data_IF_550467706965
#
_entry.id   IF_550467706965
#
_cell.length_a   1.000
_cell.length_b   1.000
_cell.length_c   1.000
_cell.angle_alpha   90.00
_cell.angle_beta   90.00
_cell.angle_gamma   90.00
#
_symmetry.space_group_name_H-M   'P 1'
#
loop_
_entity.id
_entity.type
_entity.pdbx_description
1 polymer ?
#
# COMPACT_ATOMS: atom_id res chain seq x y z
N UNK A 1 99.93 54.93 44.93
CA UNK A 1 99.15 54.55 43.93
C UNK A 1 99.01 56.05 43.18
N UNK A 2 98.88 55.79 41.62
CA UNK A 2 98.60 56.68 40.94
C UNK A 2 97.17 57.22 40.61
N UNK A 3 97.03 58.35 40.80
CA UNK A 3 95.76 58.78 40.26
C UNK A 3 95.23 58.69 39.26
N UNK A 4 95.73 58.18 38.54
CA UNK A 4 95.58 57.61 36.79
C UNK A 4 94.92 56.04 37.42
N UNK A 5 95.54 55.08 38.13
CA UNK A 5 94.55 53.73 38.88
C UNK A 5 93.54 53.89 39.61
N UNK A 6 93.56 54.71 40.13
CA UNK A 6 92.13 55.25 40.96
C UNK A 6 91.25 55.24 40.07
N UNK A 7 90.93 56.63 39.13
CA UNK A 7 90.34 56.67 38.12
C UNK A 7 89.91 55.31 37.50
N UNK A 8 90.73 54.92 36.64
CA UNK A 8 90.07 53.51 36.40
C UNK A 8 89.73 52.71 37.07
N UNK A 9 89.58 52.12 38.33
CA UNK A 9 89.26 51.61 39.44
C UNK A 9 88.02 52.08 39.46
N UNK A 10 87.61 53.50 39.66
CA UNK A 10 86.26 53.97 39.74
C UNK A 10 85.15 53.63 38.44
N UNK A 11 85.62 54.18 37.53
CA UNK A 11 85.57 53.99 36.09
C UNK A 11 84.72 52.13 36.03
N UNK A 12 85.47 51.13 36.28
CA UNK A 12 85.81 49.65 35.98
C UNK A 12 84.44 49.32 37.46
N UNK A 13 84.51 50.26 38.60
CA UNK A 13 83.43 49.72 39.53
C UNK A 13 81.99 50.08 39.02
N UNK A 14 82.12 51.43 37.91
CA UNK A 14 80.47 51.78 37.67
C UNK A 14 79.95 50.53 36.92
N UNK A 15 80.95 50.57 35.49
CA UNK A 15 80.71 49.48 34.75
C UNK A 15 79.98 48.55 35.13
N UNK A 16 80.79 48.17 36.46
CA UNK A 16 80.69 46.82 36.59
C UNK A 16 79.00 46.89 37.51
N UNK A 17 78.69 47.77 38.36
CA UNK A 17 77.34 48.31 38.99
C UNK A 17 76.26 48.31 37.91
N UNK A 18 76.45 48.89 36.67
CA UNK A 18 75.90 49.14 35.45
C UNK A 18 75.21 48.10 35.04
N UNK A 19 76.44 47.28 34.96
CA UNK A 19 76.24 45.43 34.38
C UNK A 19 74.89 44.63 35.06
N UNK A 20 75.52 44.61 36.44
CA UNK A 20 74.71 43.97 37.23
C UNK A 20 73.40 44.95 37.18
N UNK A 21 73.23 45.70 37.43
CA UNK A 21 71.34 46.54 37.81
C UNK A 21 70.97 46.14 36.29
N UNK A 22 71.82 46.21 34.81
CA UNK A 22 71.08 45.78 33.82
C UNK A 22 70.83 44.34 34.30
N UNK A 23 71.44 43.21 34.74
CA UNK A 23 71.05 42.03 34.75
C UNK A 23 69.69 41.58 35.28
N UNK A 24 70.02 42.32 36.60
CA UNK A 24 68.45 42.71 37.66
C UNK A 24 67.03 42.76 37.15
N UNK A 25 67.58 44.02 36.32
CA UNK A 25 66.24 44.23 35.74
C UNK A 25 66.31 43.39 34.63
N UNK A 26 66.72 42.91 33.28
CA UNK A 26 66.59 41.62 32.39
C UNK A 26 65.70 40.37 32.82
N UNK A 27 66.26 40.57 34.13
CA UNK A 27 65.87 39.28 34.91
C UNK A 27 64.71 38.97 35.35
N UNK A 28 64.38 40.50 36.21
CA UNK A 28 63.16 40.80 36.08
C UNK A 28 62.04 40.98 35.24
N UNK A 29 61.93 41.47 33.97
CA UNK A 29 61.69 41.29 33.02
C UNK A 29 61.04 40.20 32.21
N UNK A 30 62.77 39.01 32.40
CA UNK A 30 61.86 38.07 32.35
C UNK A 30 61.80 36.90 32.86
N UNK A 31 61.45 37.39 34.16
CA UNK A 31 60.70 36.84 35.15
C UNK A 31 59.17 36.95 34.89
N UNK A 32 58.90 37.93 34.54
CA UNK A 32 57.65 38.95 34.73
C UNK A 32 56.75 38.58 33.26
N UNK A 33 57.55 38.31 31.97
CA UNK A 33 56.85 37.91 31.01
C UNK A 33 57.02 36.29 30.88
N UNK A 34 57.95 35.61 31.84
CA UNK A 34 57.35 34.13 32.23
C UNK A 34 56.26 33.76 32.84
N UNK A 35 55.85 34.68 33.62
CA UNK A 35 54.87 34.68 34.65
C UNK A 35 53.46 34.75 33.93
N UNK A 36 53.76 35.89 32.56
CA UNK A 36 52.11 36.34 32.32
C UNK A 36 51.96 35.01 30.88
N UNK A 37 53.33 34.64 30.39
CA UNK A 37 53.21 33.55 29.41
C UNK A 37 52.62 32.20 30.24
N UNK A 38 52.85 31.90 31.54
CA UNK A 38 52.20 30.82 31.80
C UNK A 38 50.73 31.22 32.46
N UNK A 39 50.23 31.97 32.65
CA UNK A 39 49.04 32.65 33.09
C UNK A 39 48.11 32.71 32.01
N UNK A 40 48.48 32.93 30.23
CA UNK A 40 47.92 32.56 29.46
C UNK A 40 47.95 31.24 28.97
N UNK A 41 48.90 30.67 29.34
CA UNK A 41 48.85 29.33 28.85
C UNK A 41 47.56 28.16 29.92
N UNK A 42 47.41 28.70 30.85
CA UNK A 42 47.13 28.22 32.00
C UNK A 42 45.12 28.52 31.37
N UNK A 43 44.79 29.95 31.09
CA UNK A 43 43.75 29.92 30.44
C UNK A 43 43.29 29.83 29.29
N UNK A 44 44.30 29.42 28.21
CA UNK A 44 44.53 28.52 27.34
C UNK A 44 43.64 27.14 27.71
N UNK A 45 44.63 26.28 28.27
CA UNK A 45 43.98 25.29 28.82
C UNK A 45 42.73 25.08 29.69
N UNK A 46 42.47 25.90 30.52
CA UNK A 46 40.91 26.01 31.16
C UNK A 46 40.12 26.48 29.92
N UNK A 47 40.55 27.21 28.94
CA UNK A 47 39.50 27.16 27.80
C UNK A 47 39.22 26.05 26.96
N UNK A 48 39.89 25.02 26.67
CA UNK A 48 40.35 23.74 26.38
C UNK A 48 39.49 22.84 27.10
N UNK A 49 39.69 22.56 28.25
CA UNK A 49 38.66 21.85 28.91
C UNK A 49 37.41 21.86 29.52
N UNK A 50 37.04 23.52 29.58
CA UNK A 50 35.57 23.76 29.03
C UNK A 50 35.04 22.91 27.58
N UNK A 51 35.78 22.95 26.39
CA UNK A 51 35.01 23.05 25.20
C UNK A 51 35.06 21.66 25.04
N UNK A 52 35.90 20.63 25.62
CA UNK A 52 35.99 19.00 25.74
C UNK A 52 34.93 18.59 26.24
N UNK A 53 34.26 19.36 27.66
CA UNK A 53 33.73 19.26 28.35
C UNK A 53 31.91 19.66 27.86
N UNK A 54 31.85 20.59 27.01
CA UNK A 54 30.50 20.99 25.98
C UNK A 54 30.75 19.75 25.14
N UNK A 55 31.40 19.08 24.31
CA UNK A 55 31.83 18.22 23.49
C UNK A 55 31.31 16.87 24.02
N UNK A 56 31.32 16.87 25.41
CA UNK A 56 31.34 15.61 25.92
C UNK A 56 29.33 15.29 26.59
N UNK A 57 29.26 16.68 26.54
CA UNK A 57 27.70 16.76 27.00
C UNK A 57 26.68 16.80 25.89
N UNK A 58 27.43 17.27 24.72
CA UNK A 58 26.57 17.26 23.25
C UNK A 58 26.41 16.26 22.13
N UNK A 59 27.44 15.66 22.85
CA UNK A 59 27.54 13.77 22.53
C UNK A 59 26.34 13.24 22.99
N UNK A 60 26.12 12.99 24.27
CA UNK A 60 24.93 12.83 25.34
C UNK A 60 23.79 13.09 25.02
N UNK A 61 23.81 14.52 24.44
CA UNK A 61 22.46 14.87 24.15
C UNK A 61 21.93 14.50 22.68
N UNK A 62 22.70 14.49 21.60
CA UNK A 62 22.56 13.82 20.24
C UNK A 62 22.62 12.26 20.40
N UNK A 63 22.83 11.01 21.58
CA UNK A 63 22.32 9.94 21.56
C UNK A 63 20.66 10.23 22.25
N UNK A 64 20.51 11.25 22.76
CA UNK A 64 18.93 11.14 23.11
C UNK A 64 17.95 11.35 21.50
N UNK A 65 18.44 11.98 20.79
CA UNK A 65 17.57 12.53 20.06
C UNK A 65 17.77 11.19 19.07
N UNK A 66 17.97 10.30 18.79
CA UNK A 66 18.48 8.86 17.79
C UNK A 66 18.45 7.60 18.31
N UNK A 67 17.33 7.22 17.77
CA UNK A 67 16.77 5.65 17.92
C UNK A 67 17.67 5.01 17.17
N UNK A 68 18.51 5.46 16.44
CA UNK A 68 19.75 4.32 15.57
C UNK A 68 20.64 3.79 16.78
N UNK A 69 20.58 2.68 16.18
CA UNK A 69 21.82 1.85 17.30
C UNK A 69 23.49 1.84 17.12
N UNK A 70 23.35 1.85 15.91
CA UNK A 70 24.40 1.87 14.93
C UNK A 70 25.11 3.78 15.51
N UNK A 71 24.63 4.48 15.63
CA UNK A 71 25.17 5.56 15.40
C UNK A 71 25.21 6.44 16.69
N UNK A 72 24.54 5.43 17.81
CA UNK A 72 24.67 5.63 19.35
C UNK A 72 25.35 5.09 19.74
N UNK A 73 25.79 4.23 19.10
CA UNK A 73 26.98 3.04 19.61
C UNK A 73 28.49 3.88 18.62
N UNK A 74 27.88 4.44 18.06
CA UNK A 74 29.64 5.32 17.71
C UNK A 74 29.46 6.51 18.32
N UNK A 75 28.49 7.62 18.87
CA UNK A 75 28.48 8.80 19.19
C UNK A 75 28.87 8.32 20.66
N UNK A 76 28.53 7.24 20.77
CA UNK A 76 29.09 6.76 22.35
C UNK A 76 30.56 6.55 22.41
N UNK A 77 31.60 5.75 21.57
CA UNK A 77 32.67 5.57 21.52
C UNK A 77 33.44 7.26 21.15
N UNK A 78 32.80 7.90 20.62
CA UNK A 78 33.29 9.28 20.51
C UNK A 78 33.55 10.01 21.69
N UNK A 79 32.47 9.89 22.52
CA UNK A 79 32.45 10.68 23.88
C UNK A 79 32.98 10.27 24.00
N UNK A 80 33.39 8.96 25.24
CA UNK A 80 34.96 7.98 25.56
C UNK A 80 36.10 8.59 25.10
N UNK A 81 36.32 8.72 24.15
CA UNK A 81 37.30 9.33 23.57
C UNK A 81 37.57 10.91 24.08
N UNK A 82 36.66 11.34 23.90
CA UNK A 82 36.45 12.87 24.54
C UNK A 82 36.62 13.42 25.81
N UNK A 83 35.83 12.37 26.86
CA UNK A 83 35.77 12.05 27.95
C UNK A 83 38.01 11.67 28.52
N UNK A 84 38.46 10.84 27.95
CA UNK A 84 39.62 10.64 27.78
C UNK A 84 40.70 11.58 27.50
N UNK A 85 40.45 12.23 26.78
CA UNK A 85 41.29 13.26 26.26
C UNK A 85 41.26 14.74 27.26
N UNK A 86 40.05 14.87 27.74
CA UNK A 86 39.62 15.55 28.69
C UNK A 86 40.56 15.42 29.84
N UNK A 87 40.29 14.68 30.34
CA UNK A 87 41.25 13.49 31.91
C UNK A 87 42.80 13.82 31.49
N UNK A 88 43.08 13.53 30.23
CA UNK A 88 44.63 13.54 29.79
C UNK A 88 44.96 15.23 29.75
N UNK A 89 44.12 16.31 29.19
CA UNK A 89 44.08 17.36 29.52
C UNK A 89 44.80 17.97 30.72
N UNK A 90 43.36 17.74 32.06
CA UNK A 90 43.63 18.20 33.51
C UNK A 90 45.05 17.54 34.33
N UNK A 91 45.49 16.82 33.93
CA UNK A 91 46.94 16.26 33.66
C UNK A 91 48.14 16.29 33.38
N UNK A 92 48.05 17.38 31.98
CA UNK A 92 49.08 18.05 31.66
C UNK A 92 49.80 19.19 32.64
N UNK A 93 50.48 19.61 32.61
CA UNK A 93 51.05 21.05 32.68
C UNK A 93 51.06 21.81 31.57
N UNK A 94 50.32 23.52 32.12
CA UNK A 94 50.29 24.04 31.85
C UNK A 94 51.83 24.79 30.85
N UNK A 95 52.43 24.06 31.62
CA UNK A 95 54.29 24.29 30.73
C UNK A 95 54.56 23.56 29.85
N UNK A 96 53.74 22.52 29.60
CA UNK A 96 53.60 21.24 28.96
C UNK A 96 53.30 21.62 27.13
N UNK A 97 54.28 22.94 26.54
CA UNK A 97 53.77 23.09 25.49
C UNK A 97 53.18 22.32 24.07
N UNK A 98 53.92 21.35 24.02
CA UNK A 98 54.03 20.23 22.84
C UNK A 98 52.35 19.28 23.24
N UNK A 99 52.45 18.91 24.63
CA UNK A 99 51.34 18.14 24.81
C UNK A 99 49.95 19.13 24.59
N UNK A 100 50.15 20.36 25.07
CA UNK A 100 48.65 21.03 24.86
C UNK A 100 48.50 21.39 23.39
N UNK A 101 49.43 21.51 22.33
CA UNK A 101 49.42 21.57 21.32
C UNK A 101 48.75 20.60 20.59
N UNK A 102 49.16 19.34 20.94
CA UNK A 102 49.07 18.11 20.80
C UNK A 102 47.44 17.99 20.72
N UNK A 103 46.70 18.07 21.91
CA UNK A 103 45.53 17.87 22.78
C UNK A 103 44.32 19.37 22.05
N UNK A 104 45.23 20.23 21.71
CA UNK A 104 44.60 21.03 20.69
C UNK A 104 44.25 20.81 19.38
N UNK A 105 45.30 20.26 18.79
CA UNK A 105 44.75 18.87 17.63
C UNK A 105 43.80 18.61 17.60
N UNK A 106 43.82 17.34 18.72
CA UNK A 106 42.71 16.94 18.92
C UNK A 106 41.11 17.83 18.99
N UNK A 107 41.48 18.32 20.24
CA UNK A 107 40.14 19.74 20.10
C UNK A 107 39.37 19.30 18.69
N UNK A 108 40.16 19.80 17.95
CA UNK A 108 40.03 20.67 16.45
C UNK A 108 39.39 19.33 15.34
N UNK A 109 40.16 18.09 15.63
CA UNK A 109 39.27 16.97 15.17
C UNK A 109 37.89 16.40 15.56
N UNK A 110 37.91 16.68 17.33
CA UNK A 110 36.39 16.45 17.86
C UNK A 110 35.63 17.22 17.61
N UNK A 111 35.78 18.56 17.26
CA UNK A 111 34.79 19.80 17.01
C UNK A 111 34.55 19.19 15.49
N UNK A 112 35.31 18.79 14.35
CA UNK A 112 35.04 18.51 13.23
C UNK A 112 33.98 17.17 13.23
N UNK A 113 34.32 16.27 13.59
CA UNK A 113 33.39 14.99 13.84
C UNK A 113 32.27 15.57 14.54
N UNK A 114 31.90 16.11 15.58
CA UNK A 114 30.59 16.20 16.16
C UNK A 114 29.92 17.16 15.09
N UNK A 115 30.71 18.12 14.37
CA UNK A 115 29.98 18.64 13.02
C UNK A 115 29.34 17.89 12.31
N UNK A 116 30.14 16.62 11.92
CA UNK A 116 30.04 15.81 10.93
C UNK A 116 28.50 15.06 11.10
N UNK A 117 28.54 14.53 12.47
CA UNK A 117 27.45 14.05 13.03
C UNK A 117 26.07 14.70 13.61
N UNK A 118 25.92 16.04 13.77
CA UNK A 118 24.84 17.32 14.00
C UNK A 118 24.25 17.06 12.04
N UNK A 119 24.90 17.29 11.21
CA UNK A 119 24.29 17.32 9.84
C UNK A 119 24.27 15.75 9.51
N UNK A 120 24.65 15.07 9.93
CA UNK A 120 23.72 13.27 9.54
C UNK A 120 22.82 12.87 10.35
N UNK A 121 22.58 13.72 11.58
CA UNK A 121 21.44 13.63 12.28
C UNK A 121 20.65 14.43 11.40
N UNK A 122 20.43 15.60 11.87
CA UNK A 122 19.69 16.90 10.93
C UNK A 122 19.08 16.11 9.35
N UNK A 123 19.85 15.13 8.40
CA UNK A 123 19.43 14.89 7.17
C UNK A 123 18.57 13.60 7.26
N UNK A 124 18.97 12.69 8.36
CA UNK A 124 18.71 11.68 8.78
C UNK A 124 16.99 11.90 9.52
N UNK A 125 16.89 13.62 10.32
CA UNK A 125 15.99 13.91 10.86
C UNK A 125 14.52 13.86 9.63
N UNK A 126 15.21 14.43 8.57
CA UNK A 126 14.41 15.16 7.42
C UNK A 126 13.88 13.60 6.99
N UNK A 127 15.31 13.22 6.56
CA UNK A 127 14.65 11.86 6.01
C UNK A 127 13.50 10.95 6.27
N UNK A 128 13.34 10.79 7.65
CA UNK A 128 12.38 10.29 9.01
C UNK A 128 11.25 11.33 8.68
N UNK A 129 10.95 12.27 8.80
CA UNK A 129 9.28 12.96 8.31
C UNK A 129 9.28 12.72 6.65
N UNK A 130 9.99 12.99 6.17
CA UNK A 130 9.40 12.57 4.44
C UNK A 130 8.98 11.24 4.29
N UNK A 131 9.53 10.74 4.89
CA UNK A 131 9.31 9.06 4.92
C UNK A 131 7.80 8.83 5.59
N UNK A 132 7.89 9.80 6.62
CA UNK A 132 6.41 9.84 7.74
C UNK A 132 5.24 10.58 6.62
N UNK A 133 5.69 11.38 5.80
CA UNK A 133 4.74 12.09 5.15
C UNK A 133 3.97 11.54 3.75
N UNK A 134 5.15 10.61 3.04
CA UNK A 134 4.96 9.78 2.66
C UNK A 134 4.54 8.49 2.72
N UNK A 135 4.48 8.25 3.98
CA UNK A 135 3.67 6.75 4.53
C UNK A 135 2.25 7.25 4.32
N UNK A 136 2.02 8.49 4.95
CA UNK A 136 0.63 8.55 5.72
C UNK A 136 -0.03 9.17 3.94
N UNK A 137 0.76 9.22 3.35
CA UNK A 137 -0.26 9.90 1.70
C UNK A 137 -0.31 8.67 1.10
N UNK A 138 0.64 7.67 0.87
CA UNK A 138 0.75 6.29 0.35
C UNK A 138 -0.76 5.05 1.20
N UNK A 139 -0.78 5.25 2.30
CA UNK A 139 -1.92 4.57 2.87
C UNK A 139 -3.03 5.50 2.86
N UNK A 140 -3.64 6.71 2.73
CA UNK A 140 -4.09 7.05 2.18
C UNK A 140 -5.02 6.94 0.60
N UNK A 141 -3.83 7.10 0.02
CA UNK A 141 -4.24 6.71 -1.25
C UNK A 141 -4.88 5.33 -1.35
N UNK A 142 -4.01 4.59 -0.64
CA UNK A 142 -4.22 2.71 -0.73
C UNK A 142 -5.50 2.42 -0.46
N UNK A 143 -6.26 3.57 1.01
CA UNK A 143 -7.64 3.61 1.26
C UNK A 143 -8.81 4.04 0.35
N UNK A 144 -8.34 4.90 -0.32
CA UNK A 144 -9.34 5.50 -1.55
C UNK A 144 -9.47 4.74 -2.76
N UNK A 145 -8.20 3.77 -3.24
CA UNK A 145 -8.04 3.53 -4.17
C UNK A 145 -9.08 1.72 -3.42
N UNK A 146 -8.93 1.16 -2.42
CA UNK A 146 -10.08 -0.36 -1.89
C UNK A 146 -11.22 0.80 -1.99
N UNK A 147 -11.95 1.47 -1.15
CA UNK A 147 -13.09 1.87 -1.84
C UNK A 147 -13.82 2.07 -2.95
N UNK A 148 -12.87 2.82 -3.95
CA UNK A 148 -13.00 2.93 -5.29
C UNK A 148 -13.26 1.11 -5.75
N UNK A 149 -12.44 0.53 -5.59
CA UNK A 149 -12.84 -0.80 -6.10
C UNK A 149 -13.90 -2.07 -5.23
N UNK A 150 -14.50 -1.44 -4.12
CA UNK A 150 -15.21 -2.01 -3.61
C UNK A 150 -16.87 -1.15 -4.12
N UNK A 151 -16.52 -0.16 -4.36
CA UNK A 151 -17.81 0.65 -5.02
C UNK A 151 -17.61 0.05 -6.22
N UNK A 152 -17.22 -0.04 -7.45
CA UNK A 152 -17.04 -0.49 -8.85
C UNK A 152 -17.50 -1.82 -8.84
N UNK A 153 -16.73 -3.29 -7.59
CA UNK A 153 -17.33 -4.46 -7.64
C UNK A 153 -18.78 -4.77 -7.27
N UNK A 154 -19.45 -3.73 -6.16
CA UNK A 154 -20.80 -4.07 -6.17
C UNK A 154 -21.71 -3.47 -7.72
N UNK A 155 -21.27 -2.14 -8.27
CA UNK A 155 -22.07 -1.75 -9.44
C UNK A 155 -22.09 -2.71 -10.26
N UNK A 156 -20.26 -3.25 -10.28
CA UNK A 156 -20.53 -4.25 -11.31
C UNK A 156 -21.36 -5.36 -11.36
N UNK A 157 -21.77 -6.13 -10.12
CA UNK A 157 -22.63 -7.09 -9.60
C UNK A 157 -23.91 -6.56 -10.06
N UNK A 158 -24.25 -5.94 -9.24
CA UNK A 158 -25.58 -4.97 -9.53
C UNK A 158 -25.98 -4.75 -11.03
N UNK A 159 -25.38 -4.38 -12.14
CA UNK A 159 -25.52 -4.09 -13.55
C UNK A 159 -25.90 -5.64 -13.85
N UNK A 160 -24.36 -6.68 -13.70
CA UNK A 160 -24.63 -8.17 -14.13
C UNK A 160 -25.86 -8.49 -13.93
N UNK A 161 -26.66 -8.62 -12.50
CA UNK A 161 -28.00 -8.96 -12.40
C UNK A 161 -29.11 -8.26 -13.03
N UNK A 162 -29.04 -6.74 -13.76
CA UNK A 162 -29.75 -6.22 -14.41
C UNK A 162 -29.71 -6.56 -15.75
N UNK A 163 -28.59 -6.81 -16.32
CA UNK A 163 -28.05 -7.47 -17.60
C UNK A 163 -29.39 -8.53 -17.45
N UNK A 164 -28.63 -9.98 -16.71
CA UNK A 164 -28.98 -11.17 -16.65
C UNK A 164 -30.69 -11.32 -16.53
N UNK A 165 -31.43 -10.11 -16.11
CA UNK A 165 -33.09 -9.98 -15.81
C UNK A 165 -33.34 -9.39 -17.48
N UNK A 166 -32.90 -8.64 -18.08
CA UNK A 166 -33.14 -7.63 -19.19
C UNK A 166 -32.19 -9.15 -20.27
N UNK A 167 -31.89 -9.77 -20.30
CA UNK A 167 -31.46 -11.40 -21.09
C UNK A 167 -32.03 -12.17 -20.99
N UNK A 168 -33.30 -12.35 -20.42
CA UNK A 168 -34.11 -13.50 -20.36
C UNK A 168 -35.20 -13.42 -21.50
N UNK A 169 -35.22 -14.28 -22.07
CA UNK A 169 -36.18 -14.46 -23.54
C UNK A 169 -37.46 -14.70 -22.27
N UNK A 170 -38.39 -14.04 -23.70
CA UNK A 170 -39.85 -14.35 -23.37
C UNK A 170 -40.70 -14.74 -24.62
N UNK A 171 -41.63 -15.28 -24.12
CA UNK A 171 -42.24 -16.30 -25.42
C UNK A 171 -43.81 -15.91 -25.26
N UNK A 172 -44.48 -15.24 -26.55
CA UNK A 172 -45.72 -14.83 -26.87
C UNK A 172 -46.43 -15.28 -28.02
N UNK A 173 -47.55 -15.45 -27.98
CA UNK A 173 -48.49 -16.11 -29.19
C UNK A 173 -48.85 -17.33 -28.65
N UNK A 174 -48.49 -18.19 -27.63
CA UNK A 174 -48.32 -19.21 -27.39
C UNK A 174 -49.55 -20.10 -27.90
N UNK A 175 -49.69 -20.90 -28.18
CA UNK A 175 -51.43 -21.65 -28.79
C UNK A 175 -51.09 -23.45 -29.06
N UNK A 176 -52.22 -23.79 -28.81
CA UNK A 176 -51.78 -25.10 -28.70
C UNK A 176 -52.94 -25.97 -29.60
N UNK A 177 -52.89 -26.81 -30.55
CA UNK A 177 -53.55 -27.34 -31.53
C UNK A 177 -53.65 -28.56 -31.55
N UNK A 178 -54.75 -29.36 -31.73
CA UNK A 178 -54.84 -30.60 -31.47
C UNK A 178 -55.04 -31.16 -33.27
N UNK A 179 -54.33 -32.00 -33.71
CA UNK A 179 -54.24 -32.53 -35.33
C UNK A 179 -55.05 -34.15 -35.12
N UNK A 180 -55.48 -34.27 -36.13
CA UNK A 180 -56.06 -35.63 -36.73
C UNK A 180 -54.94 -36.32 -37.13
N UNK A 181 -55.08 -37.95 -37.28
CA UNK A 181 -54.59 -38.46 -38.16
C UNK A 181 -54.09 -38.25 -39.59
N UNK A 182 -55.06 -37.16 -40.18
CA UNK A 182 -55.27 -36.42 -41.88
C UNK A 182 -54.36 -35.24 -41.32
N UNK A 183 -53.42 -34.85 -40.38
CA UNK A 183 -53.14 -33.37 -39.90
C UNK A 183 -54.21 -32.55 -39.90
N UNK A 184 -55.53 -32.65 -40.09
CA UNK A 184 -56.27 -31.69 -40.29
C UNK A 184 -56.25 -31.44 -38.51
N UNK A 185 -56.87 -29.97 -38.10
CA UNK A 185 -57.20 -29.62 -36.74
C UNK A 185 -58.39 -29.86 -36.11
N UNK A 186 -58.29 -30.62 -34.71
CA UNK A 186 -59.56 -31.14 -34.50
C UNK A 186 -60.10 -30.69 -33.08
N UNK A 187 -61.39 -30.56 -32.58
CA UNK A 187 -61.70 -29.62 -31.61
C UNK A 187 -61.72 -31.01 -30.41
N UNK A 188 -62.06 -32.26 -31.14
CA UNK A 188 -62.36 -33.46 -30.12
C UNK A 188 -60.70 -34.04 -30.18
N UNK A 189 -60.97 -34.00 -28.34
CA UNK A 189 -59.36 -34.49 -27.67
C UNK A 189 -59.42 -36.06 -28.29
N UNK A 190 -60.62 -37.05 -28.32
CA UNK A 190 -60.18 -38.13 -28.31
C UNK A 190 -59.72 -38.38 -29.93
N UNK A 191 -59.69 -37.62 -30.82
CA UNK A 191 -59.67 -38.01 -32.55
C UNK A 191 -58.12 -37.17 -32.68
N UNK A 192 -57.30 -36.32 -31.51
CA UNK A 192 -56.20 -36.20 -31.24
C UNK A 192 -55.23 -37.43 -31.65
N UNK A 193 -53.98 -37.14 -32.67
CA UNK A 193 -53.01 -37.71 -33.08
C UNK A 193 -51.71 -37.23 -32.47
N UNK A 194 -51.96 -35.88 -32.85
CA UNK A 194 -50.81 -34.78 -32.85
C UNK A 194 -50.96 -33.47 -31.98
N UNK A 195 -50.35 -33.36 -31.54
CA UNK A 195 -50.30 -31.99 -30.58
C UNK A 195 -49.23 -31.39 -31.12
N UNK A 196 -49.69 -29.98 -31.35
CA UNK A 196 -48.82 -29.04 -32.10
C UNK A 196 -48.72 -27.75 -31.61
N UNK A 197 -47.55 -27.53 -30.35
CA UNK A 197 -47.38 -25.60 -30.10
C UNK A 197 -46.97 -24.97 -30.84
N UNK A 198 -47.50 -23.74 -31.02
CA UNK A 198 -46.47 -22.61 -31.72
C UNK A 198 -46.20 -21.52 -30.03
N UNK A 199 -45.63 -20.91 -30.52
CA UNK A 199 -45.05 -19.77 -30.15
C UNK A 199 -44.17 -19.27 -30.58
N UNK A 200 -43.73 -17.48 -30.06
CA UNK A 200 -42.95 -17.09 -30.90
C UNK A 200 -42.07 -16.34 -29.63
N UNK A 201 -40.92 -16.69 -29.63
CA UNK A 201 -39.52 -15.76 -29.26
C UNK A 201 -39.72 -14.84 -29.38
N UNK A 202 -40.06 -13.70 -28.41
CA UNK A 202 -39.83 -11.86 -28.18
C UNK A 202 -38.14 -11.69 -28.52
N UNK A 203 -38.03 -10.00 -29.60
CA UNK A 203 -37.10 -10.05 -30.34
C UNK A 203 -35.91 -9.52 -28.41
N UNK A 204 -35.10 -9.98 -28.62
CA UNK A 204 -33.77 -9.81 -27.05
C UNK A 204 -32.69 -9.40 -27.38
N UNK A 205 -32.24 -8.56 -27.69
CA UNK A 205 -30.87 -7.53 -28.36
C UNK A 205 -29.93 -8.42 -27.08
N UNK A 206 -30.24 -8.03 -25.93
CA UNK A 206 -29.70 -8.48 -24.37
C UNK A 206 -29.42 -9.87 -24.51
N UNK A 207 -30.19 -10.64 -24.98
CA UNK A 207 -29.73 -12.28 -24.77
C UNK A 207 -28.69 -12.80 -25.73
N UNK A 208 -27.87 -13.43 -25.01
CA UNK A 208 -26.77 -13.82 -25.57
C UNK A 208 -27.30 -14.69 -27.40
N UNK A 209 -26.84 -14.48 -28.23
CA UNK A 209 -26.73 -15.21 -29.62
C UNK A 209 -26.50 -16.79 -29.96
N UNK A 210 -26.73 -17.58 -30.64
CA UNK A 210 -26.42 -18.98 -30.57
C UNK A 210 -27.23 -19.63 -30.86
N UNK A 211 -26.63 -21.02 -30.40
CA UNK A 211 -27.68 -22.08 -30.21
C UNK A 211 -28.53 -22.36 -29.04
N UNK A 212 -29.85 -22.39 -28.86
CA UNK A 212 -31.10 -22.32 -27.70
C UNK A 212 -31.66 -23.39 -27.53
N UNK A 213 -32.14 -24.10 -26.93
CA UNK A 213 -32.55 -25.15 -26.91
C UNK A 213 -34.32 -24.66 -25.64
N UNK A 214 -34.99 -24.79 -26.71
CA UNK A 214 -36.39 -24.86 -25.84
C UNK A 214 -37.05 -25.69 -25.67
N UNK A 215 -37.52 -25.66 -24.16
CA UNK A 215 -38.61 -26.78 -23.52
C UNK A 215 -39.74 -26.58 -23.59
N UNK A 216 -40.90 -27.48 -23.76
CA UNK A 216 -42.09 -27.36 -23.96
C UNK A 216 -42.73 -28.34 -22.89
N UNK A 217 -43.24 -27.96 -21.69
CA UNK A 217 -44.11 -28.93 -21.43
C UNK A 217 -45.60 -28.68 -21.31
N UNK A 218 -46.05 -29.77 -21.45
CA UNK A 218 -47.41 -29.97 -21.50
C UNK A 218 -48.15 -30.62 -20.03
N UNK A 219 -49.14 -29.80 -18.90
CA UNK A 219 -49.64 -30.95 -18.07
C UNK A 219 -51.33 -30.74 -18.57
N UNK A 220 -51.28 -32.19 -18.62
CA UNK A 220 -52.68 -32.47 -18.35
C UNK A 220 -54.02 -31.71 -17.16
N UNK A 221 -55.17 -32.01 -17.42
CA UNK A 221 -55.93 -31.53 -16.30
C UNK A 221 -55.53 -32.38 -15.31
N UNK A 222 -55.03 -33.57 -15.08
CA UNK A 222 -54.50 -34.29 -13.70
C UNK A 222 -53.62 -34.17 -13.15
N UNK A 223 -52.61 -33.20 -13.53
CA UNK A 223 -51.51 -32.74 -13.50
C UNK A 223 -50.36 -33.21 -13.54
N UNK A 224 -50.56 -34.49 -14.39
CA UNK A 224 -49.42 -35.45 -15.11
C UNK A 224 -48.86 -35.08 -16.25
N UNK A 225 -47.58 -34.97 -16.46
CA UNK A 225 -46.81 -34.25 -17.60
C UNK A 225 -47.45 -35.30 -18.96
N UNK A 226 -47.60 -34.74 -20.32
CA UNK A 226 -47.55 -35.49 -21.44
C UNK A 226 -45.84 -35.87 -22.08
N UNK A 227 -45.91 -36.99 -22.40
CA UNK A 227 -44.71 -37.69 -22.86
C UNK A 227 -43.74 -37.45 -22.36
N UNK A 228 -42.31 -37.61 -22.46
CA UNK A 228 -41.18 -37.20 -22.20
C UNK A 228 -39.96 -37.40 -23.15
N UNK A 229 -39.60 -36.00 -23.84
CA UNK A 229 -38.46 -35.65 -24.67
C UNK A 229 -37.08 -35.71 -24.22
N UNK A 230 -36.99 -36.00 -22.54
CA UNK A 230 -35.92 -35.41 -21.70
C UNK A 230 -36.25 -34.64 -20.83
N UNK A 231 -35.00 -34.72 -19.88
CA UNK A 231 -34.81 -33.39 -18.75
C UNK A 231 -33.89 -32.18 -19.09
N UNK A 232 -34.31 -30.80 -18.33
CA UNK A 232 -33.57 -29.90 -18.16
C UNK A 232 -33.22 -29.59 -16.60
N UNK A 233 -32.60 -28.58 -16.24
CA UNK A 233 -32.24 -27.55 -15.49
C UNK A 233 -33.06 -26.53 -15.42
N UNK A 234 -34.22 -26.46 -14.23
CA UNK A 234 -34.91 -25.24 -13.79
C UNK A 234 -35.09 -24.83 -12.66
N UNK A 235 -34.50 -23.49 -12.24
CA UNK A 235 -33.84 -23.63 -10.83
C UNK A 235 -32.77 -24.39 -10.11
N UNK A 236 -33.27 -25.19 -9.00
CA UNK A 236 -32.64 -26.56 -8.35
C UNK A 236 -32.79 -27.34 -8.65
N UNK A 237 -33.92 -28.13 -9.52
CA UNK A 237 -34.06 -29.19 -10.03
C UNK A 237 -34.36 -29.35 -11.39
N UNK A 238 -34.14 -30.68 -11.95
CA UNK A 238 -34.20 -31.20 -12.88
C UNK A 238 -36.02 -31.48 -13.45
N UNK A 239 -36.53 -30.82 -14.36
CA UNK A 239 -37.64 -31.17 -14.90
C UNK A 239 -37.79 -31.71 -16.13
N UNK A 240 -38.71 -32.86 -16.40
CA UNK A 240 -39.19 -33.45 -17.37
C UNK A 240 -39.93 -32.26 -18.67
N UNK A 241 -39.52 -32.81 -19.76
CA UNK A 241 -40.00 -31.84 -21.12
C UNK A 241 -40.98 -32.79 -21.75
N UNK A 242 -42.48 -32.34 -22.38
CA UNK A 242 -43.26 -33.09 -23.58
C UNK A 242 -42.47 -33.06 -24.66
N UNK A 243 -41.78 -31.91 -25.58
CA UNK A 243 -40.90 -31.43 -26.15
C UNK A 243 -40.23 -30.73 -26.46
N UNK A 244 -38.62 -31.03 -26.92
CA UNK A 244 -37.46 -29.99 -27.33
C UNK A 244 -37.72 -29.86 -28.50
N UNK A 245 -36.84 -28.46 -29.01
CA UNK A 245 -36.18 -27.88 -30.15
C UNK A 245 -35.18 -26.90 -30.05
N UNK A 246 -33.88 -27.40 -30.69
CA UNK A 246 -32.91 -26.93 -30.34
C UNK A 246 -32.90 -26.20 -31.87
N UNK A 247 -32.54 -24.31 -31.77
CA UNK A 247 -32.66 -23.84 -33.38
C UNK A 247 -31.27 -22.50 -33.01
N UNK A 248 -30.80 -21.82 -33.41
CA UNK A 248 -29.95 -20.72 -33.61
C UNK A 248 -31.22 -19.37 -33.21
N UNK A 249 -31.17 -18.83 -32.23
CA UNK A 249 -31.66 -17.44 -31.50
C UNK A 249 -30.45 -16.26 -31.98
N UNK A 250 -30.55 -15.30 -33.25
CA UNK A 250 -29.81 -13.92 -33.04
C UNK A 250 -29.93 -12.42 -32.34
N UNK A 251 -30.93 -13.10 -31.43
CA UNK A 251 -31.65 -11.80 -30.93
C UNK A 251 -33.05 -11.14 -31.32
N UNK A 252 -33.36 -11.18 -32.78
CA UNK A 252 -34.79 -11.07 -33.34
C UNK A 252 -35.74 -11.93 -32.76
N UNK A 253 -36.88 -11.63 -33.17
CA UNK A 253 -38.04 -12.16 -33.40
C UNK A 253 -37.98 -13.59 -34.47
N UNK A 254 -38.27 -14.61 -32.83
CA UNK A 254 -37.75 -16.11 -33.90
C UNK A 254 -39.17 -17.02 -33.42
N UNK A 255 -40.22 -16.95 -34.30
CA UNK A 255 -41.54 -18.07 -34.15
C UNK A 255 -41.33 -19.59 -34.62
N UNK A 256 -41.59 -20.15 -33.22
CA UNK A 256 -41.57 -21.78 -33.12
C UNK A 256 -42.04 -22.64 -33.16
N UNK A 257 -42.69 -23.83 -33.95
CA UNK A 257 -43.49 -24.59 -34.14
C UNK A 257 -42.79 -25.96 -33.38
N UNK A 258 -43.62 -26.58 -32.51
CA UNK A 258 -43.04 -28.17 -31.56
C UNK A 258 -44.31 -29.06 -32.15
N UNK A 259 -44.14 -30.50 -31.91
CA UNK A 259 -45.17 -31.67 -31.93
C UNK A 259 -44.92 -32.42 -31.38
N UNK A 260 -45.72 -32.94 -30.91
CA UNK A 260 -45.71 -34.23 -29.94
C UNK A 260 -46.96 -35.13 -30.23
N UNK A 261 -46.41 -36.59 -30.58
CA UNK A 261 -47.15 -37.43 -31.24
C UNK A 261 -47.61 -38.18 -29.85
N UNK A 262 -48.84 -37.89 -29.55
CA UNK A 262 -50.23 -38.58 -28.62
C UNK A 262 -50.02 -40.61 -28.30
N UNK A 263 -48.88 -40.32 -27.09
CA UNK A 263 -48.58 -41.87 -27.05
C UNK A 263 -49.65 -42.40 -25.31
N UNK A 264 -50.07 -41.31 -25.24
CA UNK A 264 -51.32 -41.72 -23.92
C UNK A 264 -52.50 -41.55 -24.35
N UNK A 265 -53.50 -41.52 -23.80
CA UNK A 265 -54.98 -41.33 -23.74
C UNK A 265 -54.89 -39.79 -23.09
N UNK A 266 -56.05 -39.13 -23.89
CA UNK A 266 -55.91 -37.32 -23.49
C UNK A 266 -57.58 -37.53 -22.71
N UNK A 267 -57.66 -37.10 -21.77
CA UNK A 267 -58.65 -36.85 -21.08
C UNK A 267 -59.45 -35.21 -21.36
N UNK A 268 -60.72 -34.87 -21.61
CA UNK A 268 -61.30 -33.20 -21.22
C UNK A 268 -61.14 -32.81 -20.26
N UNK A 269 -60.59 -31.63 -20.88
CA UNK A 269 -60.49 -30.50 -19.58
C UNK A 269 -59.39 -29.61 -19.75
N UNK A 270 -58.61 -28.55 -18.70
CA UNK A 270 -57.70 -27.33 -19.02
C UNK A 270 -56.42 -28.70 -18.51
N UNK A 271 -55.38 -27.98 -20.15
CA UNK A 271 -53.91 -28.29 -20.53
C UNK A 271 -53.05 -27.05 -19.99
N UNK A 272 -51.90 -27.22 -19.31
CA UNK A 272 -50.95 -26.34 -19.25
C UNK A 272 -49.93 -26.33 -20.51
N UNK A 273 -49.85 -25.64 -20.76
CA UNK A 273 -48.12 -25.40 -21.82
C UNK A 273 -47.48 -24.46 -21.12
N UNK A 274 -46.11 -24.14 -20.70
CA UNK A 274 -45.43 -23.81 -20.29
C UNK A 274 -43.65 -24.22 -21.00
N UNK A 275 -43.29 -22.86 -21.61
CA UNK A 275 -41.82 -22.96 -22.36
C UNK A 275 -40.97 -22.22 -21.38
N UNK A 276 -39.73 -23.02 -21.91
CA UNK A 276 -38.43 -22.72 -21.04
C UNK A 276 -37.36 -22.75 -21.68
N UNK A 277 -36.62 -22.04 -21.29
CA UNK A 277 -35.34 -21.63 -22.33
C UNK A 277 -34.12 -21.04 -21.27
N UNK A 278 -32.91 -21.49 -21.73
CA UNK A 278 -31.91 -20.77 -20.47
C UNK A 278 -31.96 -20.86 -18.87
N UNK A 279 -32.93 -21.56 -18.53
CA UNK A 279 -32.99 -22.37 -16.97
C UNK A 279 -33.88 -21.34 -16.44
N UNK A 280 -34.88 -20.73 -17.51
CA UNK A 280 -36.08 -19.74 -16.73
C UNK A 280 -37.46 -20.12 -17.90
N UNK A 281 -38.28 -20.29 -17.28
CA UNK A 281 -39.90 -20.01 -17.60
C UNK A 281 -40.42 -18.83 -18.85
N UNK A 282 -39.93 -18.88 -19.77
CA UNK A 282 -40.63 -18.01 -20.84
C UNK A 282 -41.71 -17.79 -21.27
N UNK A 283 -42.71 -18.34 -20.69
CA UNK A 283 -43.94 -18.47 -21.25
C UNK A 283 -44.57 -19.29 -20.68
N UNK A 284 -46.16 -19.04 -20.35
CA UNK A 284 -46.80 -20.22 -20.11
C UNK A 284 -48.50 -19.65 -20.32
N UNK A 285 -49.34 -20.83 -20.81
CA UNK A 285 -50.61 -20.65 -21.57
C UNK A 285 -51.51 -21.76 -21.20
N UNK A 286 -53.23 -21.84 -20.62
CA UNK A 286 -54.03 -22.85 -20.60
C UNK A 286 -54.52 -23.05 -21.71
N UNK A 287 -55.04 -24.34 -21.81
CA UNK A 287 -55.65 -24.31 -23.10
C UNK A 287 -56.87 -25.53 -22.89
N UNK A 288 -58.35 -25.35 -23.15
CA UNK A 288 -59.47 -26.05 -22.51
C UNK A 288 -59.52 -26.91 -23.65
N UNK A 289 -59.91 -28.31 -23.85
CA UNK A 289 -60.48 -29.22 -24.99
C UNK A 289 -61.83 -29.95 -23.88
N UNK A 290 -62.53 -30.32 -24.76
CA UNK A 290 -63.92 -30.66 -24.80
C UNK A 290 -63.84 -32.39 -25.21
#
# INVERSE_FOLDING_TARGET
MNKKTWIILTIAGIVLIGSIAYLVISLQKQKQENKAMLELAELDKKEMENEYMQFANQYSEMKTQISNDSIVAQLTAEQEKTQKLLEELRQVKSSDAREIARLKKELATVRAVLRSYVLEIDSLNRLNQNLMEENSRVKSQYSEATRQIEGLSSEKASLSEKVAIAAQLDATGISMTLNNKRGKSTKSIKKCKTVQVNFTVSKNVTAQSGMKTFYVRITSPTGALLGNAGSFAYENRNLNCTMKKTVEYGGQELALTTYWDVTQTLVAGTYQVSIFADGNMIGSRSFTFK
#
